data_IF_963504752102
#
_entry.id   IF_963504752102
#
_cell.length_a   1.000
_cell.length_b   1.000
_cell.length_c   1.000
_cell.angle_alpha   90.00
_cell.angle_beta   90.00
_cell.angle_gamma   90.00
#
_symmetry.space_group_name_H-M   'P 1'
#
loop_
_entity.id
_entity.type
_entity.pdbx_description
1 polymer ?
#
# COMPACT_ATOMS: atom_id res chain seq x y z
N UNK A 1 -12.53 -12.90 4.98
CA UNK A 1 -11.08 -12.26 4.51
C UNK A 1 -10.52 -10.69 4.36
N UNK A 2 -9.11 -10.62 4.89
CA UNK A 2 -8.54 -9.84 5.38
C UNK A 2 -8.45 -9.05 4.55
N UNK A 3 -8.65 -7.83 4.36
CA UNK A 3 -8.54 -6.63 3.09
C UNK A 3 -7.24 -5.86 3.06
N UNK A 4 -5.98 -5.87 2.23
CA UNK A 4 -5.28 -4.86 2.80
C UNK A 4 -4.87 -3.89 1.44
N UNK A 5 -4.31 -2.54 1.91
CA UNK A 5 -3.28 -2.02 0.95
C UNK A 5 -1.88 -2.17 0.92
N UNK A 6 -1.42 -2.40 -0.06
CA UNK A 6 0.32 -1.99 0.01
C UNK A 6 0.67 -1.26 -0.46
N UNK A 7 1.70 -0.13 0.33
CA UNK A 7 2.40 0.68 0.35
C UNK A 7 3.89 0.20 0.06
N UNK A 8 4.42 0.88 -1.10
CA UNK A 8 5.67 0.71 -1.29
C UNK A 8 6.55 1.16 -2.68
N UNK A 9 7.60 1.73 -2.44
CA UNK A 9 8.11 2.86 -3.42
C UNK A 9 9.37 2.53 -4.20
N UNK A 10 10.02 0.94 -3.73
CA UNK A 10 11.05 0.70 -4.58
C UNK A 10 10.64 -0.48 -5.58
N UNK A 11 11.78 -1.40 -5.86
CA UNK A 11 11.79 -2.81 -6.20
C UNK A 11 10.49 -3.49 -6.07
N UNK A 12 10.29 -3.09 -4.52
CA UNK A 12 8.82 -4.37 -4.48
C UNK A 12 9.15 -5.66 -3.90
N UNK A 13 10.07 -6.30 -3.52
CA UNK A 13 10.60 -7.46 -3.29
C UNK A 13 9.87 -8.44 -2.30
N UNK A 14 9.24 -7.60 -0.91
CA UNK A 14 8.78 -8.01 -0.23
C UNK A 14 7.41 -7.99 -0.53
N UNK A 15 6.87 -7.26 -1.26
CA UNK A 15 5.64 -7.19 -1.62
C UNK A 15 5.62 -8.58 -3.09
N UNK A 16 6.24 -8.58 -3.91
CA UNK A 16 6.27 -9.87 -4.38
C UNK A 16 6.59 -11.37 -3.52
N UNK A 17 7.05 -11.00 -2.41
CA UNK A 17 6.99 -12.35 -1.56
C UNK A 17 5.79 -12.51 -0.98
N UNK A 18 4.98 -11.16 -0.61
CA UNK A 18 3.51 -11.90 -0.22
C UNK A 18 2.70 -11.94 -1.05
N UNK A 19 3.03 -11.88 -2.61
CA UNK A 19 2.24 -11.94 -3.42
C UNK A 19 1.79 -13.61 -3.85
N UNK A 20 3.58 -14.23 -3.95
CA UNK A 20 4.03 -15.58 -4.16
C UNK A 20 3.40 -16.55 -3.02
N UNK A 21 3.47 -15.56 -1.58
CA UNK A 21 2.75 -16.54 -0.56
C UNK A 21 1.18 -16.50 -0.63
N UNK A 22 0.25 -15.61 -1.03
CA UNK A 22 -0.82 -15.79 -1.27
C UNK A 22 -1.21 -16.67 -2.30
N UNK A 23 -0.55 -16.81 -3.53
CA UNK A 23 -0.80 -17.27 -4.66
C UNK A 23 -0.39 -18.87 -4.50
N UNK A 24 0.55 -19.14 -3.61
CA UNK A 24 0.63 -20.14 -3.42
C UNK A 24 0.22 -21.51 -2.33
N UNK A 25 -0.78 -20.38 -1.58
CA UNK A 25 -1.58 -20.67 -0.72
C UNK A 25 -0.94 -21.06 0.87
N UNK A 26 0.60 -20.31 0.78
CA UNK A 26 1.06 -20.41 2.15
C UNK A 26 0.34 -19.08 3.19
N UNK A 27 -0.01 -18.00 2.58
CA UNK A 27 -0.84 -17.13 3.30
C UNK A 27 -2.35 -17.19 2.85
N UNK A 28 -2.84 -17.68 3.88
CA UNK A 28 -4.17 -17.82 3.69
C UNK A 28 -5.56 -16.79 3.71
N UNK A 29 -6.87 -16.55 3.58
CA UNK A 29 -7.47 -15.14 4.18
C UNK A 29 -7.45 -14.09 4.14
N UNK A 30 -6.13 -13.77 2.78
CA UNK A 30 -5.96 -12.16 2.75
C UNK A 30 -6.05 -11.77 1.56
N UNK A 31 -6.23 -10.85 1.14
CA UNK A 31 -6.61 -10.07 -0.16
C UNK A 31 -5.72 -8.50 -0.28
N UNK A 32 -5.04 -8.45 -1.45
CA UNK A 32 -4.08 -7.22 -1.57
C UNK A 32 -5.54 -6.63 -2.41
N UNK A 33 -6.10 -5.75 -2.28
CA UNK A 33 -6.72 -4.62 -3.20
C UNK A 33 -5.93 -3.58 -3.63
N UNK A 34 -5.24 -3.21 -3.23
CA UNK A 34 -4.39 -2.12 -4.02
C UNK A 34 -3.01 -1.87 -3.76
N UNK A 35 -2.12 -1.43 -4.64
CA UNK A 35 -0.92 -1.13 -4.39
C UNK A 35 -1.11 0.07 -4.72
N UNK A 36 -0.18 0.96 -3.38
CA UNK A 36 -0.28 2.39 -3.64
C UNK A 36 1.29 2.81 -3.45
N UNK A 37 2.05 3.81 -4.51
CA UNK A 37 3.05 3.77 -4.84
C UNK A 37 3.46 5.35 -5.02
N UNK A 38 4.37 6.14 -4.70
CA UNK A 38 5.19 7.51 -5.02
C UNK A 38 5.56 7.14 -6.49
N UNK A 39 6.09 6.50 -7.04
CA UNK A 39 6.78 6.45 -8.27
C UNK A 39 5.75 5.26 -9.35
N UNK A 40 5.31 6.04 -10.36
CA UNK A 40 4.77 5.26 -11.49
C UNK A 40 5.78 4.03 -11.78
N UNK A 41 6.96 4.52 -12.05
CA UNK A 41 8.15 3.98 -12.79
C UNK A 41 8.82 2.65 -11.84
N UNK A 42 8.30 2.53 -10.37
CA UNK A 42 8.99 1.51 -9.42
C UNK A 42 8.62 0.10 -10.22
N UNK A 43 9.56 -0.73 -10.11
CA UNK A 43 9.04 -2.29 -10.16
C UNK A 43 7.97 -2.86 -9.51
N UNK A 44 7.95 -2.26 -8.24
CA UNK A 44 6.61 -2.66 -7.95
C UNK A 44 5.08 -2.87 -8.52
N UNK A 45 5.38 -1.71 -9.47
CA UNK A 45 4.17 -1.24 -10.24
C UNK A 45 3.89 -2.25 -11.29
N UNK A 46 4.74 -3.19 -11.97
CA UNK A 46 4.80 -4.07 -12.81
C UNK A 46 4.69 -5.24 -12.09
N UNK A 47 5.09 -5.78 -10.56
CA UNK A 47 4.77 -6.72 -10.03
C UNK A 47 2.81 -6.73 -9.92
N UNK A 48 2.30 -6.00 -9.75
CA UNK A 48 1.18 -5.28 -9.17
C UNK A 48 0.57 -5.85 -10.81
N UNK A 49 0.80 -5.35 -11.62
CA UNK A 49 -0.13 -5.38 -13.12
C UNK A 49 0.06 -6.77 -13.27
N UNK A 50 1.47 -7.85 -12.84
CA UNK A 50 1.36 -9.29 -13.08
C UNK A 50 0.41 -10.08 -12.23
N UNK A 51 0.02 -9.43 -11.63
CA UNK A 51 -0.69 -10.30 -10.55
C UNK A 51 -2.48 -9.76 -10.40
N UNK A 52 -2.41 -8.57 -11.46
CA UNK A 52 -3.81 -8.46 -11.53
C UNK A 52 -4.39 -7.20 -10.46
N UNK A 53 -3.37 -6.64 -9.74
CA UNK A 53 -3.56 -5.77 -8.35
C UNK A 53 -3.91 -4.45 -9.31
N UNK A 54 -4.62 -4.08 -8.65
CA UNK A 54 -5.08 -2.08 -9.21
C UNK A 54 -3.91 -1.31 -8.47
N UNK A 55 -3.54 -0.71 -8.87
CA UNK A 55 -2.24 0.41 -8.44
C UNK A 55 -2.56 1.80 -8.55
N UNK A 56 -2.61 2.45 -7.85
CA UNK A 56 -2.83 3.81 -7.67
C UNK A 56 -1.06 4.84 -7.02
N UNK A 57 -1.31 5.95 -7.95
CA UNK A 57 0.18 6.74 -7.95
C UNK A 57 0.14 7.57 -7.04
N UNK A 58 1.09 7.97 -6.10
CA UNK A 58 0.40 9.27 -5.13
C UNK A 58 2.04 9.79 -5.14
N UNK A 59 2.17 10.71 -5.86
CA UNK A 59 3.64 11.89 -6.23
C UNK A 59 3.48 12.76 -5.27
N UNK A 60 4.72 12.61 -4.48
CA UNK A 60 5.09 13.71 -3.24
C UNK A 60 4.83 14.84 -4.09
N UNK A 61 5.21 15.27 -5.55
CA UNK A 61 5.31 16.95 -6.01
C UNK A 61 3.85 16.94 -5.93
N UNK A 62 3.29 16.36 -5.96
CA UNK A 62 1.57 17.39 -6.25
C UNK A 62 1.11 17.59 -5.24
N UNK A 63 2.06 17.59 -3.84
CA UNK A 63 1.27 17.70 -2.33
C UNK A 63 2.39 18.57 -1.38
N UNK A 64 1.92 20.37 -1.04
CA UNK A 64 2.75 21.29 -0.78
C UNK A 64 3.40 20.29 0.99
N UNK A 65 2.33 19.65 1.44
CA UNK A 65 2.14 19.47 2.97
C UNK A 65 2.33 17.94 2.55
N UNK A 66 3.17 17.50 3.56
CA UNK A 66 2.97 15.70 3.48
C UNK A 66 1.76 15.29 4.12
N UNK A 67 1.34 15.94 4.97
CA UNK A 67 -0.13 15.35 5.70
C UNK A 67 -0.88 15.29 4.59
N UNK A 68 -1.25 16.33 3.31
CA UNK A 68 -2.36 16.05 2.33
C UNK A 68 -1.61 14.96 1.44
N UNK A 69 -0.58 14.34 1.44
CA UNK A 69 -0.20 13.29 0.63
C UNK A 69 -0.62 12.23 1.37
N UNK A 70 -0.58 12.05 2.87
CA UNK A 70 -1.39 10.95 3.39
C UNK A 70 -2.60 10.76 3.49
N UNK A 71 -2.99 11.57 3.62
CA UNK A 71 -4.46 11.94 3.56
C UNK A 71 -5.03 11.49 2.22
N UNK A 72 -4.10 11.71 1.52
CA UNK A 72 -4.86 11.14 -0.21
C UNK A 72 -4.47 9.35 -0.47
N UNK A 73 -3.79 9.02 0.41
CA UNK A 73 -3.35 7.65 0.43
C UNK A 73 -4.54 7.01 1.70
N UNK A 74 -4.95 7.65 2.34
CA UNK A 74 -6.06 7.24 3.34
C UNK A 74 -7.59 7.05 2.63
N UNK A 75 -7.29 7.95 1.82
CA UNK A 75 -8.85 8.23 1.17
C UNK A 75 -8.82 7.03 -0.34
N UNK A 76 -8.05 6.45 -0.70
CA UNK A 76 -7.61 5.71 -1.33
C UNK A 76 -7.65 4.10 -0.76
N UNK A 77 -6.94 4.33 0.05
CA UNK A 77 -7.11 2.69 1.45
C UNK A 77 -9.13 2.90 1.43
N UNK A 78 -9.65 3.82 1.89
CA UNK A 78 -10.80 3.98 2.42
C UNK A 78 -11.96 3.52 0.68
N UNK A 79 -11.39 3.84 -0.43
CA UNK A 79 -12.43 3.82 -1.09
C UNK A 79 -12.32 2.48 -1.58
N UNK A 80 -11.05 1.36 -1.02
CA UNK A 80 -10.99 0.03 -1.59
C UNK A 80 -11.30 -0.93 -0.26
N UNK A 81 -12.31 -0.10 0.50
CA UNK A 81 -12.40 -0.78 2.16
C UNK A 81 -11.75 -2.27 2.39
N UNK A 82 -9.70 -1.55 2.40
CA UNK A 82 -9.13 -2.30 3.29
C UNK A 82 -9.42 -2.32 4.68
N UNK A 83 -9.08 -3.83 5.53
CA UNK A 83 -9.05 -3.76 6.64
C UNK A 83 -7.50 -2.93 7.39
N UNK A 84 -6.41 -3.12 6.60
CA UNK A 84 -4.82 -2.88 6.69
C UNK A 84 -4.24 -2.33 6.07
N UNK A 85 -3.13 -1.72 6.48
CA UNK A 85 -2.44 -0.77 5.39
C UNK A 85 -1.07 -1.81 5.44
N UNK A 86 -0.15 -2.00 5.00
CA UNK A 86 1.25 -2.56 5.17
C UNK A 86 2.17 -1.49 4.34
N UNK A 87 2.96 -1.31 5.06
CA UNK A 87 4.05 -0.85 4.73
C UNK A 87 5.19 -1.34 4.03
N UNK A 88 5.57 -1.60 2.76
CA UNK A 88 6.46 -2.80 2.56
C UNK A 88 7.52 -1.85 1.52
N UNK A 89 8.76 -1.47 2.62
CA UNK A 89 9.85 -0.86 1.48
C UNK A 89 9.32 0.74 1.09
N UNK A 90 8.16 1.15 2.23
CA UNK A 90 7.90 2.37 1.76
C UNK A 90 8.75 3.44 2.51
N UNK A 91 9.30 4.42 1.37
CA UNK A 91 10.26 5.12 2.50
C UNK A 91 9.80 6.22 2.78
N UNK A 92 8.40 7.02 2.66
CA UNK A 92 8.35 8.23 3.60
C UNK A 92 7.28 7.55 4.80
N UNK A 93 7.32 7.84 5.85
CA UNK A 93 6.77 7.41 7.29
C UNK A 93 5.45 8.85 6.78
N UNK A 94 4.34 8.27 7.35
CA UNK A 94 2.71 8.35 7.48
C UNK A 94 3.25 9.48 8.71
N UNK A 95 2.60 10.51 8.36
CA UNK A 95 2.43 11.93 9.36
C UNK A 95 1.13 12.71 9.69
N UNK A 96 0.29 11.98 8.60
CA UNK A 96 -1.27 12.75 9.35
C UNK A 96 -1.64 12.18 10.20
N UNK A 97 -2.52 12.94 10.94
CA UNK A 97 -3.24 11.83 12.93
C UNK A 97 -4.33 11.17 12.46
N UNK A 98 -4.67 11.89 11.21
CA UNK A 98 -5.89 10.91 11.08
C UNK A 98 -6.30 9.89 10.19
N UNK A 99 -5.25 9.53 10.06
CA UNK A 99 -4.67 8.16 9.77
C UNK A 99 -3.97 6.90 10.90
N UNK A 100 -3.46 7.60 11.64
CA UNK A 100 -3.34 6.88 12.49
C UNK A 100 -4.69 6.75 13.75
N UNK A 101 -5.78 7.93 13.83
CA UNK A 101 -6.78 7.08 14.10
C UNK A 101 -8.01 6.34 13.82
N UNK A 102 -7.97 6.36 12.43
CA UNK A 102 -8.46 5.69 11.51
C UNK A 102 -7.90 4.10 11.31
N UNK A 103 -6.57 3.74 11.49
CA UNK A 103 -6.18 2.64 11.44
C UNK A 103 -5.28 2.10 12.27
N UNK A 104 -5.89 2.81 13.27
CA UNK A 104 -4.99 2.30 14.86
C UNK A 104 -4.86 0.92 14.99
N UNK A 105 -3.52 0.47 15.39
CA UNK A 105 -3.31 -1.16 14.70
C UNK A 105 -3.51 -2.04 13.94
N UNK A 106 -3.95 -0.99 12.72
CA UNK A 106 -4.06 -1.68 11.42
C UNK A 106 -2.98 -1.16 10.41
N UNK A 107 -1.72 -0.24 11.03
CA UNK A 107 -0.89 -0.36 9.97
C UNK A 107 0.32 -0.86 10.48
N UNK A 108 0.66 -1.73 9.50
CA UNK A 108 2.07 -2.84 9.51
C UNK A 108 3.03 -2.09 9.15
N UNK A 109 4.52 -2.15 9.75
CA UNK A 109 5.45 -1.50 8.51
C UNK A 109 6.34 -2.65 9.18
N UNK A 110 7.36 -3.31 8.14
CA UNK A 110 7.68 -4.52 7.56
C UNK A 110 9.29 -4.57 6.99
#
# INVERSE_FOLDING_TARGET
MVKFAVLASGNGTNFQALIDGISSGEVTECSILVLITDHADAYAVERAKKAGIPVEVVKKEDFKVREDMDRKIMKIADSYSVDYIYLLGYMKLIKAPEIFEKYENRIVNL
#
